data_IF_301164882510
#
_entry.id   IF_301164882510
#
_cell.length_a   1.000
_cell.length_b   1.000
_cell.length_c   1.000
_cell.angle_alpha   90.00
_cell.angle_beta   90.00
_cell.angle_gamma   90.00
#
_symmetry.space_group_name_H-M   'P 1'
#
loop_
_entity.id
_entity.type
_entity.pdbx_description
1 polymer ?
#
# COMPACT_ATOMS: atom_id res chain seq x y z
N UNK A 1 -5.70 38.71 44.79
CA UNK A 1 -7.09 38.58 44.01
C UNK A 1 -7.02 37.90 42.59
N UNK A 2 -6.55 36.43 43.16
CA UNK A 2 -6.45 35.33 42.29
C UNK A 2 -6.89 34.19 42.47
N UNK A 3 -7.51 33.86 43.76
CA UNK A 3 -8.42 32.91 44.23
C UNK A 3 -9.58 32.29 43.39
N UNK A 4 -10.36 33.23 42.75
CA UNK A 4 -11.42 33.01 42.02
C UNK A 4 -10.86 32.31 40.88
N UNK A 5 -9.98 32.31 40.36
CA UNK A 5 -9.65 31.67 39.06
C UNK A 5 -9.21 30.18 38.87
N UNK A 6 -9.33 29.65 40.44
CA UNK A 6 -8.56 27.93 40.53
C UNK A 6 -9.81 27.27 40.72
N UNK A 7 -10.85 27.33 40.64
CA UNK A 7 -12.18 26.15 39.68
C UNK A 7 -12.18 26.39 38.91
N UNK A 8 -12.35 27.45 37.90
CA UNK A 8 -12.26 27.65 35.99
C UNK A 8 -10.68 26.05 36.06
N UNK A 9 -9.78 27.04 36.31
CA UNK A 9 -8.93 26.13 35.98
C UNK A 9 -8.57 24.64 35.68
N UNK A 10 -9.15 23.96 37.29
CA UNK A 10 -9.25 22.76 37.28
C UNK A 10 -10.19 21.67 36.66
N UNK A 11 -11.57 22.66 36.40
CA UNK A 11 -12.20 22.04 35.11
C UNK A 11 -12.55 22.39 33.56
N UNK A 12 -11.21 23.44 33.47
CA UNK A 12 -10.54 23.08 32.34
C UNK A 12 -9.70 21.79 32.47
N UNK A 13 -8.88 21.97 33.36
CA UNK A 13 -7.80 21.08 33.11
C UNK A 13 -8.42 19.39 33.03
N UNK A 14 -9.76 19.21 34.26
CA UNK A 14 -10.36 17.64 34.22
C UNK A 14 -11.43 17.84 32.89
N UNK A 15 -11.47 18.61 31.92
CA UNK A 15 -12.21 18.67 30.66
C UNK A 15 -11.32 18.18 29.33
N UNK A 16 -10.01 18.75 29.72
CA UNK A 16 -8.92 18.46 28.62
C UNK A 16 -8.11 16.85 28.46
N UNK A 17 -8.07 16.69 30.08
CA UNK A 17 -7.99 15.59 30.66
C UNK A 17 -8.81 14.35 30.37
N UNK A 18 -10.30 14.59 30.53
CA UNK A 18 -11.31 13.69 30.03
C UNK A 18 -11.21 13.13 28.19
N UNK A 19 -10.92 14.56 27.62
CA UNK A 19 -10.90 14.55 25.90
C UNK A 19 -9.33 13.88 25.49
N UNK A 20 -8.28 13.88 26.32
CA UNK A 20 -7.49 13.40 25.79
C UNK A 20 -7.22 11.87 25.98
N UNK A 21 -7.80 11.28 27.16
CA UNK A 21 -8.38 9.65 27.03
C UNK A 21 -9.16 9.72 26.03
N UNK A 22 -10.48 10.03 25.83
CA UNK A 22 -11.36 9.51 25.01
C UNK A 22 -10.69 9.77 23.52
N UNK A 23 -9.72 10.68 23.40
CA UNK A 23 -9.01 10.64 22.22
C UNK A 23 -8.12 9.60 21.81
N UNK A 24 -7.01 8.88 23.28
CA UNK A 24 -6.59 8.13 22.76
C UNK A 24 -7.25 6.78 22.87
N UNK A 25 -8.49 6.40 23.38
CA UNK A 25 -9.10 5.16 23.51
C UNK A 25 -9.63 5.58 21.56
N UNK A 26 -10.21 6.24 21.15
CA UNK A 26 -10.70 5.85 20.12
C UNK A 26 -9.66 6.17 19.06
N UNK A 27 -8.48 6.57 19.00
CA UNK A 27 -7.40 5.98 18.28
C UNK A 27 -6.85 4.27 18.36
N UNK A 28 -6.96 3.74 19.71
CA UNK A 28 -7.05 1.95 19.58
C UNK A 28 -7.69 1.61 19.30
N UNK A 29 -9.53 1.89 18.92
CA UNK A 29 -10.43 1.33 18.31
C UNK A 29 -10.30 1.61 16.89
N UNK A 30 -9.82 2.49 16.45
CA UNK A 30 -9.51 2.86 14.98
C UNK A 30 -8.18 1.77 14.56
N UNK A 31 -7.33 1.40 15.08
CA UNK A 31 -6.22 0.52 15.31
C UNK A 31 -6.74 -0.95 15.18
N UNK A 32 -7.43 -1.44 15.93
CA UNK A 32 -8.14 -2.74 16.46
C UNK A 32 -8.75 -2.68 15.13
N UNK A 33 -9.94 -2.20 14.69
CA UNK A 33 -10.53 -1.92 13.64
C UNK A 33 -9.95 -2.09 12.09
N UNK A 34 -8.84 -0.92 11.90
CA UNK A 34 -8.04 -1.49 10.93
C UNK A 34 -7.24 -3.02 10.78
N UNK A 35 -6.72 -3.11 12.09
CA UNK A 35 -5.79 -4.36 12.04
C UNK A 35 -7.16 -5.83 11.73
N UNK A 36 -7.82 -5.87 12.31
CA UNK A 36 -9.02 -6.87 12.04
C UNK A 36 -9.50 -6.30 10.45
N UNK A 37 -9.82 -5.71 9.83
CA UNK A 37 -9.71 -5.50 8.28
C UNK A 37 -8.69 -5.51 7.38
N UNK A 38 -7.66 -6.13 8.16
CA UNK A 38 -6.26 -6.24 7.38
C UNK A 38 -6.06 -7.46 7.37
N UNK A 39 -6.38 -8.32 8.22
CA UNK A 39 -6.62 -9.53 8.48
C UNK A 39 -7.69 -10.44 7.42
N UNK A 40 -8.68 -9.89 7.38
CA UNK A 40 -10.05 -10.32 7.14
C UNK A 40 -9.98 -9.99 5.38
N UNK A 41 -8.95 -8.84 5.09
CA UNK A 41 -8.75 -8.65 3.68
C UNK A 41 -7.89 -9.65 3.02
N UNK A 42 -6.83 -9.88 3.93
CA UNK A 42 -5.17 -10.94 4.00
C UNK A 42 -6.57 -12.37 3.35
N UNK A 43 -6.92 -13.01 4.50
CA UNK A 43 -8.18 -14.52 4.33
C UNK A 43 -8.54 -14.30 2.90
N UNK A 44 -9.37 -13.22 2.52
CA UNK A 44 -9.99 -13.02 1.38
C UNK A 44 -9.12 -13.31 0.02
N UNK A 45 -7.72 -12.28 0.27
CA UNK A 45 -6.97 -12.54 -1.24
C UNK A 45 -6.59 -13.89 -1.15
N UNK A 46 -6.15 -14.64 -0.26
CA UNK A 46 -5.64 -16.10 0.05
C UNK A 46 -6.63 -16.99 -0.25
N UNK A 47 -8.08 -16.30 -0.30
CA UNK A 47 -8.75 -17.75 -0.91
C UNK A 47 -8.84 -17.33 -2.67
N UNK A 48 -9.13 -16.17 -2.56
CA UNK A 48 -8.79 -15.77 -4.28
C UNK A 48 -7.41 -16.08 -4.83
N UNK A 49 -6.26 -15.84 -4.35
CA UNK A 49 -5.18 -17.06 -4.93
C UNK A 49 -5.43 -18.54 -4.89
N UNK A 50 -5.67 -18.90 -4.09
CA UNK A 50 -6.32 -20.22 -4.49
C UNK A 50 -7.12 -21.28 -4.74
N UNK A 51 -8.30 -20.02 -5.28
CA UNK A 51 -9.04 -20.69 -6.25
C UNK A 51 -9.20 -19.93 -7.46
N UNK A 52 -8.29 -19.18 -7.92
CA UNK A 52 -8.02 -18.36 -9.01
C UNK A 52 -7.30 -18.44 -10.44
N UNK A 53 -6.50 -19.44 -9.50
CA UNK A 53 -5.24 -20.42 -10.67
C UNK A 53 -5.88 -21.45 -11.93
N UNK A 54 -7.37 -21.36 -11.53
CA UNK A 54 -7.82 -21.91 -13.10
C UNK A 54 -9.17 -21.81 -13.68
N UNK A 55 -9.34 -20.39 -12.62
CA UNK A 55 -10.72 -19.58 -13.33
C UNK A 55 -10.66 -18.66 -14.47
N UNK A 56 -11.81 -18.40 -15.37
CA UNK A 56 -11.77 -17.70 -16.74
C UNK A 56 -11.59 -16.13 -15.84
N UNK A 57 -11.19 -15.70 -16.87
CA UNK A 57 -10.72 -14.10 -16.47
C UNK A 57 -11.89 -13.24 -15.95
N UNK A 58 -13.04 -13.47 -16.43
CA UNK A 58 -14.63 -12.89 -15.99
C UNK A 58 -14.78 -13.32 -14.32
N UNK A 59 -14.58 -14.33 -14.15
CA UNK A 59 -15.29 -14.88 -12.65
C UNK A 59 -13.94 -14.10 -12.01
N UNK A 60 -12.36 -13.95 -12.67
CA UNK A 60 -11.11 -13.52 -11.64
C UNK A 60 -11.95 -12.21 -11.60
N UNK A 61 -12.40 -11.31 -12.22
CA UNK A 61 -13.27 -9.26 -12.30
C UNK A 61 -14.00 -9.38 -11.51
N UNK A 62 -14.56 -10.92 -10.82
CA UNK A 62 -15.96 -10.61 -9.94
C UNK A 62 -15.20 -10.89 -8.86
N UNK A 63 -14.40 -11.28 -8.55
CA UNK A 63 -13.42 -11.65 -7.02
C UNK A 63 -12.82 -10.41 -6.57
N UNK A 64 -12.12 -9.67 -7.34
CA UNK A 64 -11.15 -8.92 -7.30
C UNK A 64 -12.22 -7.40 -6.65
N UNK A 65 -13.22 -7.09 -7.38
CA UNK A 65 -14.06 -5.98 -7.12
C UNK A 65 -14.41 -5.90 -5.53
N UNK A 66 -14.65 -6.84 -4.94
CA UNK A 66 -15.37 -7.12 -3.01
C UNK A 66 -13.80 -6.42 -2.40
N UNK A 67 -12.92 -7.23 -3.26
CA UNK A 67 -11.56 -7.07 -2.36
C UNK A 67 -11.19 -5.12 -2.54
N UNK A 68 -11.35 -4.98 -3.71
CA UNK A 68 -10.97 -3.33 -3.84
C UNK A 68 -11.61 -2.51 -3.05
N UNK A 69 -13.09 -2.88 -2.68
CA UNK A 69 -14.40 -1.98 -1.92
C UNK A 69 -13.45 -1.74 -0.31
N UNK A 70 -13.26 -3.37 -0.09
CA UNK A 70 -12.61 -3.34 1.33
C UNK A 70 -11.83 -2.92 1.68
N UNK A 71 -10.23 -2.48 0.64
CA UNK A 71 -9.15 -2.29 0.58
C UNK A 71 -8.99 -0.51 0.47
N UNK A 72 -10.07 0.14 0.41
CA UNK A 72 -10.33 0.87 0.29
C UNK A 72 -10.38 1.78 2.00
N UNK A 73 -11.15 0.94 2.40
CA UNK A 73 -11.80 0.97 3.77
C UNK A 73 -10.07 0.80 5.19
N UNK A 74 -9.70 0.78 4.67
CA UNK A 74 -8.26 0.83 5.19
C UNK A 74 -7.28 2.15 5.93
N UNK A 75 -7.27 2.06 7.13
CA UNK A 75 -6.87 3.64 7.81
C UNK A 75 -5.65 4.05 7.05
N UNK A 76 -4.99 3.11 6.56
CA UNK A 76 -3.30 3.79 6.37
C UNK A 76 -3.68 4.26 4.94
N UNK A 77 -3.66 5.48 4.52
CA UNK A 77 -3.35 5.87 3.47
C UNK A 77 -2.42 5.17 2.16
N UNK A 78 -1.01 4.36 2.43
CA UNK A 78 0.18 3.97 1.93
C UNK A 78 -0.34 2.51 1.52
N UNK A 79 -0.72 1.81 2.47
CA UNK A 79 -1.34 0.43 2.56
C UNK A 79 -2.47 0.67 1.17
N UNK A 80 -3.14 1.22 2.02
CA UNK A 80 -4.56 1.46 0.55
C UNK A 80 -4.23 1.96 -0.50
N UNK A 81 -3.39 3.23 -0.93
CA UNK A 81 -3.01 3.17 -2.35
C UNK A 81 -2.22 1.96 -2.96
N UNK A 82 -1.24 1.47 -2.08
CA UNK A 82 -0.60 -0.07 -2.84
C UNK A 82 -1.43 -0.85 -3.07
N UNK A 83 -2.13 -1.62 -2.26
CA UNK A 83 -3.06 -2.89 -2.72
C UNK A 83 -3.91 -2.45 -3.81
N UNK A 84 -4.72 -1.11 -3.69
CA UNK A 84 -5.39 -0.69 -4.70
C UNK A 84 -4.36 -0.68 -6.09
N UNK A 85 -3.43 -0.39 -6.04
CA UNK A 85 -2.63 -0.15 -7.74
C UNK A 85 -2.22 -1.69 -7.69
N UNK A 86 -2.20 -2.32 -6.66
CA UNK A 86 -1.79 -4.10 -7.19
C UNK A 86 -3.35 -4.87 -7.91
N UNK A 87 -4.42 -4.33 -6.83
CA UNK A 87 -5.85 -5.54 -7.78
C UNK A 87 -6.15 -4.76 -8.54
N UNK A 88 -5.89 -3.04 -9.17
CA UNK A 88 -6.12 -2.59 -10.32
C UNK A 88 -5.49 -3.51 -11.45
N UNK A 89 -4.04 -3.61 -11.23
CA UNK A 89 -3.44 -4.20 -12.11
C UNK A 89 -3.41 -5.56 -12.21
N UNK A 90 -3.47 -6.69 -11.21
CA UNK A 90 -4.22 -7.88 -11.89
C UNK A 90 -5.36 -8.04 -12.31
N UNK A 91 -6.18 -6.90 -11.73
CA UNK A 91 -7.57 -6.81 -13.04
C UNK A 91 -6.98 -6.64 -14.82
N UNK A 92 -6.30 -5.88 -14.95
CA UNK A 92 -5.82 -4.81 -16.11
C UNK A 92 -4.87 -6.23 -16.41
N UNK A 93 -4.78 -7.10 -16.25
CA UNK A 93 -3.28 -8.48 -17.06
C UNK A 93 -4.22 -9.35 -17.03
N UNK A 94 -4.19 -10.11 -18.68
CA UNK A 94 -4.64 -11.28 -19.17
C UNK A 94 -3.93 -12.71 -18.56
N UNK A 95 -2.61 -12.40 -18.11
CA UNK A 95 -1.87 -13.91 -17.76
C UNK A 95 -2.29 -13.91 -16.37
N UNK A 96 -2.09 -15.77 -16.12
CA UNK A 96 -2.28 -15.69 -14.40
C UNK A 96 -0.93 -15.69 -13.78
N UNK A 97 0.43 -15.60 -14.68
CA UNK A 97 1.31 -15.34 -13.92
C UNK A 97 2.18 -13.99 -13.46
N UNK A 98 1.29 -12.89 -14.34
CA UNK A 98 1.76 -11.70 -13.69
C UNK A 98 0.42 -11.13 -12.72
N UNK A 99 -0.87 -11.88 -12.83
CA UNK A 99 -2.16 -11.28 -11.63
C UNK A 99 -1.58 -12.11 -10.16
N UNK A 100 -0.47 -13.19 -10.74
CA UNK A 100 -0.58 -14.02 -9.24
C UNK A 100 0.49 -13.49 -8.69
N UNK A 101 1.62 -12.40 -9.15
CA UNK A 101 2.50 -11.44 -8.70
C UNK A 101 2.14 -10.21 -7.83
N UNK A 102 0.80 -9.77 -8.54
CA UNK A 102 0.44 -8.67 -8.42
C UNK A 102 -0.42 -8.99 -6.68
N UNK A 103 -1.06 -9.74 -6.58
CA UNK A 103 -1.76 -10.72 -5.29
C UNK A 103 -0.72 -11.05 -4.27
N UNK A 104 0.49 -11.22 -5.16
CA UNK A 104 2.00 -12.03 -3.80
C UNK A 104 2.55 -10.21 -3.45
N UNK A 105 2.14 -9.10 -3.98
CA UNK A 105 2.99 -8.20 -3.06
C UNK A 105 1.66 -7.36 -2.58
N UNK A 106 0.18 -7.62 -2.84
CA UNK A 106 -1.04 -7.12 -2.27
C UNK A 106 -0.64 -8.05 -0.51
N UNK A 107 -0.60 -8.94 -0.63
CA UNK A 107 -0.62 -10.30 0.57
C UNK A 107 0.70 -9.95 1.66
N UNK A 108 1.63 -9.62 0.50
CA UNK A 108 3.23 -9.23 1.50
C UNK A 108 3.24 -7.58 2.01
N UNK A 109 2.45 -7.00 1.62
CA UNK A 109 1.80 -6.10 1.85
C UNK A 109 0.94 -5.55 3.65
N UNK A 110 -0.12 -6.52 3.16
CA UNK A 110 -1.46 -6.96 4.48
C UNK A 110 -0.75 -7.90 5.60
N UNK A 111 0.29 -8.64 5.20
CA UNK A 111 0.92 -9.29 6.26
C UNK A 111 1.88 -8.52 7.01
N UNK A 112 3.13 -7.56 6.16
CA UNK A 112 3.57 -6.37 7.05
C UNK A 112 3.00 -5.73 7.91
N UNK A 113 1.93 -4.97 7.11
CA UNK A 113 0.89 -4.19 7.99
C UNK A 113 0.35 -4.83 9.04
N UNK A 114 0.06 -6.14 9.40
CA UNK A 114 -0.55 -7.13 10.12
C UNK A 114 0.34 -7.12 11.50
N UNK A 115 1.71 -7.29 11.13
CA UNK A 115 2.91 -6.71 12.19
C UNK A 115 2.92 -5.48 12.71
N UNK A 116 2.34 -4.80 12.05
CA UNK A 116 3.07 -3.48 12.49
C UNK A 116 4.12 -3.19 11.53
N UNK A 117 4.37 -3.65 10.77
CA UNK A 117 5.85 -3.31 10.34
C UNK A 117 5.91 -2.27 8.74
N UNK A 118 7.33 -2.17 8.54
CA UNK A 118 6.74 -1.16 7.38
C UNK A 118 6.84 -1.89 5.85
N UNK A 119 5.70 -1.00 5.30
CA UNK A 119 5.41 -1.66 3.89
C UNK A 119 6.94 -1.95 2.89
N UNK A 120 6.81 -3.29 2.79
CA UNK A 120 7.98 -3.70 1.99
C UNK A 120 8.32 -2.87 0.65
N UNK A 121 9.38 -2.76 0.02
CA UNK A 121 9.74 -2.28 -1.35
C UNK A 121 9.07 -2.79 -2.47
N UNK A 122 8.67 -2.58 -3.62
CA UNK A 122 7.91 -3.16 -4.84
C UNK A 122 9.19 -4.28 -5.12
N UNK A 123 8.35 -5.61 -5.30
CA UNK A 123 9.74 -6.47 -5.92
C UNK A 123 9.75 -6.20 -7.20
N UNK A 124 11.39 -6.56 -7.71
CA UNK A 124 11.69 -6.17 -8.61
C UNK A 124 10.90 -6.45 -10.14
N UNK A 125 10.06 -7.82 -10.08
CA UNK A 125 9.17 -8.40 -10.77
C UNK A 125 7.76 -7.13 -10.93
N UNK A 126 7.31 -6.67 -9.99
CA UNK A 126 6.09 -5.84 -10.06
C UNK A 126 6.84 -4.76 -10.81
N UNK A 127 7.65 -3.94 -10.46
CA UNK A 127 8.52 -2.90 -11.25
C UNK A 127 8.81 -3.38 -12.56
N UNK A 128 9.16 -4.32 -12.83
CA UNK A 128 8.92 -4.62 -14.35
C UNK A 128 7.88 -4.52 -14.77
N UNK A 129 6.58 -5.23 -14.16
CA UNK A 129 5.60 -5.59 -15.14
C UNK A 129 4.96 -3.95 -15.29
N UNK A 130 4.87 -3.03 -14.07
CA UNK A 130 4.39 -2.01 -14.08
C UNK A 130 5.17 -1.39 -15.40
N UNK A 131 6.66 -1.43 -15.46
CA UNK A 131 7.12 -0.71 -16.61
C UNK A 131 6.96 -1.20 -17.88
N UNK A 132 6.83 -2.63 -18.47
CA UNK A 132 6.52 -3.40 -19.35
C UNK A 132 4.93 -3.11 -19.82
N UNK A 133 4.13 -2.97 -18.92
CA UNK A 133 2.95 -1.99 -19.07
C UNK A 133 2.44 -1.07 -19.92
N UNK A 134 3.66 -0.10 -19.18
CA UNK A 134 3.88 1.49 -19.83
C UNK A 134 4.48 1.06 -21.14
N UNK A 135 5.36 0.60 -21.34
CA UNK A 135 6.19 0.91 -22.49
C UNK A 135 5.79 0.14 -23.92
N UNK A 136 4.91 -1.31 -23.37
CA UNK A 136 4.17 -2.46 -24.65
C UNK A 136 3.45 -1.63 -25.75
N UNK A 137 3.28 -1.45 -26.88
CA UNK A 137 2.99 -0.91 -27.54
C UNK A 137 1.47 -1.86 -27.68
N UNK A 138 0.10 -1.35 -27.84
CA UNK A 138 -0.99 -2.18 -27.84
C UNK A 138 -1.02 -3.26 -29.00
N UNK A 139 -1.18 -4.78 -28.14
CA UNK A 139 -1.04 -5.92 -28.76
C UNK A 139 0.22 -6.95 -28.56
N UNK A 140 0.89 -6.19 -27.92
CA UNK A 140 2.32 -7.14 -27.75
C UNK A 140 2.22 -8.08 -26.56
N UNK A 141 2.40 -9.51 -26.48
CA UNK A 141 2.24 -10.34 -25.90
C UNK A 141 3.23 -10.57 -24.83
N UNK A 142 3.18 -10.29 -23.37
CA UNK A 142 3.94 -10.41 -22.39
C UNK A 142 5.18 -12.18 -22.85
N UNK A 143 4.80 -12.50 -23.91
CA UNK A 143 5.61 -13.46 -24.29
C UNK A 143 7.39 -13.43 -24.72
N UNK A 144 6.66 -12.41 -25.52
CA UNK A 144 7.91 -11.71 -26.36
C UNK A 144 8.57 -10.39 -25.41
N UNK A 145 9.92 -11.33 -24.62
CA UNK A 145 11.06 -10.46 -24.54
C UNK A 145 11.47 -10.16 -25.65
N UNK A 146 11.91 -8.90 -26.09
CA UNK A 146 12.15 -8.61 -27.19
C UNK A 146 13.43 -9.19 -27.73
N UNK A 147 13.75 -9.77 -28.54
CA UNK A 147 14.98 -10.72 -28.63
C UNK A 147 16.08 -10.14 -28.36
N UNK A 148 15.97 -8.84 -28.42
CA UNK A 148 17.20 -7.45 -28.40
C UNK A 148 17.35 -6.90 -26.39
N UNK A 149 16.51 -7.61 -25.62
CA UNK A 149 16.44 -7.29 -24.23
C UNK A 149 18.16 -7.90 -23.79
N UNK A 150 18.95 -7.03 -23.28
CA UNK A 150 19.96 -7.47 -22.40
C UNK A 150 19.77 -8.56 -21.02
N UNK A 151 20.84 -9.42 -21.26
CA UNK A 151 20.39 -10.82 -20.18
C UNK A 151 19.98 -9.99 -18.66
N UNK A 152 20.32 -9.16 -18.20
CA UNK A 152 20.50 -8.15 -16.84
C UNK A 152 19.14 -7.23 -16.99
N UNK A 153 18.19 -7.07 -18.01
CA UNK A 153 17.24 -6.16 -18.02
C UNK A 153 15.98 -6.05 -17.18
N UNK A 154 15.75 -7.30 -16.18
CA UNK A 154 14.82 -6.81 -15.18
C UNK A 154 15.49 -6.20 -14.02
N UNK A 155 17.07 -6.21 -13.64
CA UNK A 155 17.62 -5.45 -12.93
C UNK A 155 17.71 -3.79 -13.47
N UNK A 156 17.87 -3.89 -14.87
CA UNK A 156 17.62 -2.39 -15.69
C UNK A 156 16.39 -1.61 -15.23
N UNK A 157 15.45 -2.53 -15.66
CA UNK A 157 13.86 -1.76 -15.47
C UNK A 157 13.67 -1.66 -13.45
N UNK A 158 14.36 -2.35 -12.88
CA UNK A 158 14.07 -1.98 -11.46
C UNK A 158 14.76 -0.69 -10.99
N UNK A 159 15.97 -0.56 -11.83
CA UNK A 159 17.01 0.75 -11.61
C UNK A 159 16.26 1.80 -12.05
N UNK A 160 16.01 1.51 -12.80
CA UNK A 160 15.20 3.04 -13.69
C UNK A 160 13.56 2.83 -12.74
N UNK A 161 12.64 2.00 -12.39
CA UNK A 161 11.94 2.93 -11.68
C UNK A 161 12.42 3.21 -10.43
N UNK A 162 13.41 2.68 -9.36
CA UNK A 162 14.29 3.22 -8.19
C UNK A 162 14.73 4.71 -8.57
N UNK A 163 15.26 4.42 -9.97
CA UNK A 163 15.77 6.60 -10.10
C UNK A 163 14.50 7.15 -10.69
N UNK A 164 13.75 6.64 -11.16
CA UNK A 164 12.12 7.73 -11.54
C UNK A 164 11.59 8.04 -10.24
N UNK A 165 11.86 7.03 -9.37
CA UNK A 165 11.18 7.22 -7.59
C UNK A 165 12.08 8.11 -7.21
N UNK A 166 13.65 8.27 -7.20
CA UNK A 166 14.22 8.81 -6.57
C UNK A 166 14.16 10.34 -7.11
N UNK A 167 14.03 10.20 -8.59
CA UNK A 167 13.63 11.51 -9.20
C UNK A 167 12.66 12.05 -8.47
N UNK A 168 11.35 11.64 -8.44
CA UNK A 168 10.12 12.15 -7.83
C UNK A 168 10.59 12.10 -6.27
N UNK A 169 10.87 11.57 -5.59
CA UNK A 169 11.14 11.85 -4.49
C UNK A 169 12.36 12.82 -3.77
N UNK A 170 13.20 12.86 -4.69
CA UNK A 170 13.88 13.61 -4.56
C UNK A 170 13.84 15.46 -3.83
N UNK A 171 12.89 15.76 -4.51
CA UNK A 171 12.11 17.30 -3.86
C UNK A 171 11.87 16.95 -2.78
N UNK A 172 11.56 16.27 -2.26
CA UNK A 172 11.25 16.15 -0.47
C UNK A 172 11.77 16.12 0.53
N UNK A 173 12.97 15.42 0.12
CA UNK A 173 14.41 15.80 0.94
C UNK A 173 15.18 16.88 0.46
N UNK A 174 14.97 17.78 -0.35
CA UNK A 174 15.67 19.04 0.19
C UNK A 174 15.23 20.23 0.89
N UNK A 175 14.15 19.71 1.29
CA UNK A 175 13.37 20.87 1.93
C UNK A 175 13.43 20.65 3.17
N UNK A 176 14.02 19.88 4.08
CA UNK A 176 13.83 19.75 5.61
C UNK A 176 15.61 19.41 5.78
N UNK A 177 16.54 20.31 5.38
CA UNK A 177 17.62 19.95 5.96
C UNK A 177 18.65 22.10 6.52
N UNK A 178 17.41 22.36 7.03
CA UNK A 178 17.62 24.01 7.86
C UNK A 178 17.69 23.70 8.96
N UNK A 179 18.55 23.48 9.65
CA UNK A 179 19.14 23.62 10.81
C UNK A 179 18.44 24.16 12.00
N UNK A 180 18.56 23.19 12.57
CA UNK A 180 18.23 23.75 14.36
C UNK A 180 19.30 24.41 14.72
N UNK A 181 19.24 25.71 15.42
CA UNK A 181 20.69 26.39 16.06
C UNK A 181 21.39 25.89 17.11
N UNK A 182 21.80 24.65 17.17
CA UNK A 182 22.59 24.29 18.73
C UNK A 182 23.37 22.96 18.22
N UNK A 183 24.26 23.69 17.38
CA UNK A 183 25.46 23.33 16.96
C UNK A 183 26.84 24.24 16.67
#
# INVERSE_FOLDING_TARGET
MTTWLLPLFTAALGYLGHWSQQALIRRHQRQDDDHTRILALREQLHAVINTGASQAADSRNGALVPLEHEALLLYRRKLRTRIRHDLTRARSVPRATAWSAYLADAADCLAAAARGDRLPARSERIAWLDWYQREAPDGQDDAHRPANLPPDWEAIAFTLWREERRRHRGWRRLLLRRRGPWA
#
